data_IF_276810102690
#
_entry.id   IF_276810102690
#
_cell.length_a   1.000
_cell.length_b   1.000
_cell.length_c   1.000
_cell.angle_alpha   90.00
_cell.angle_beta   90.00
_cell.angle_gamma   90.00
#
_symmetry.space_group_name_H-M   'P 1'
#
loop_
_entity.id
_entity.type
_entity.pdbx_description
1 polymer ?
#
# COMPACT_ATOMS: atom_id res chain seq x y z
N UNK A 1 17.19 -10.52 -5.93
CA UNK A 1 16.44 -10.16 -4.81
C UNK A 1 15.06 -9.28 -5.53
N UNK A 2 13.71 -9.26 -5.21
CA UNK A 2 12.53 -8.75 -5.83
C UNK A 2 12.31 -6.85 -5.99
N UNK A 3 11.78 -6.64 -6.54
CA UNK A 3 11.94 -5.20 -7.10
C UNK A 3 9.72 -4.84 -6.87
N UNK A 4 9.77 -4.26 -5.58
CA UNK A 4 8.04 -4.65 -5.31
C UNK A 4 7.79 -2.95 -5.21
N UNK A 5 6.61 -2.75 -5.51
CA UNK A 5 5.84 -1.53 -5.40
C UNK A 5 4.94 -1.73 -4.26
N UNK A 6 5.15 -0.79 -2.96
CA UNK A 6 5.05 -0.85 -1.97
C UNK A 6 3.75 0.17 -1.87
N UNK A 7 2.19 -0.46 -1.44
CA UNK A 7 0.97 0.59 -1.12
C UNK A 7 1.36 0.87 0.23
N UNK A 8 1.85 1.79 0.84
CA UNK A 8 1.51 2.75 1.86
C UNK A 8 1.05 4.11 2.30
N UNK A 9 0.31 4.20 3.11
CA UNK A 9 -0.43 5.03 3.58
C UNK A 9 0.33 6.26 3.93
N UNK A 10 0.14 7.63 3.59
CA UNK A 10 1.06 8.99 4.10
C UNK A 10 -0.33 9.88 4.47
N UNK A 11 -0.21 10.78 5.30
CA UNK A 11 -0.66 11.84 5.92
C UNK A 11 -0.05 13.04 5.57
N UNK A 12 -0.91 13.82 4.71
CA UNK A 12 -0.56 14.97 3.40
C UNK A 12 -1.31 15.84 4.68
N UNK A 13 -0.56 16.62 4.66
CA UNK A 13 -0.77 17.88 5.41
C UNK A 13 -1.44 19.35 4.58
N UNK A 14 -2.96 19.35 4.44
CA UNK A 14 -3.53 20.75 4.01
C UNK A 14 -3.60 21.94 4.46
N UNK A 15 -3.79 23.23 4.49
CA UNK A 15 -4.00 24.58 4.85
C UNK A 15 -5.35 24.84 4.21
N UNK A 16 -5.96 25.11 5.33
CA UNK A 16 -7.63 25.40 4.82
C UNK A 16 -7.94 26.68 5.76
N UNK A 17 -8.54 27.68 4.84
CA UNK A 17 -9.06 28.89 5.22
C UNK A 17 -10.18 28.46 5.73
N UNK A 18 -10.81 29.20 6.96
CA UNK A 18 -12.02 29.04 7.27
C UNK A 18 -12.45 30.74 6.82
N UNK A 19 -14.09 30.82 6.76
CA UNK A 19 -14.59 31.31 6.15
C UNK A 19 -14.29 32.74 6.53
N UNK A 20 -13.64 32.38 8.06
CA UNK A 20 -13.74 34.08 9.04
C UNK A 20 -11.87 33.97 8.80
N UNK A 21 -11.26 33.99 7.76
CA UNK A 21 -9.95 33.83 7.54
C UNK A 21 -9.22 33.46 8.27
N UNK A 22 -9.44 33.10 9.02
CA UNK A 22 -8.10 31.64 10.45
C UNK A 22 -8.03 30.45 9.40
N UNK A 23 -6.61 30.29 9.36
CA UNK A 23 -5.99 29.37 8.44
C UNK A 23 -5.96 28.33 9.80
N UNK A 24 -6.14 26.93 9.04
CA UNK A 24 -6.22 25.56 10.36
C UNK A 24 -5.14 24.50 9.20
N UNK A 25 -5.37 23.61 10.26
CA UNK A 25 -4.26 22.65 9.63
C UNK A 25 -5.22 21.21 9.28
N UNK A 26 -5.50 20.73 8.48
CA UNK A 26 -5.89 19.54 7.91
C UNK A 26 -5.07 18.65 7.69
N UNK A 27 -5.06 17.24 8.39
CA UNK A 27 -4.66 16.15 7.92
C UNK A 27 -5.06 14.86 7.21
N UNK A 28 -5.01 14.66 5.60
CA UNK A 28 -5.80 13.86 5.40
C UNK A 28 -4.41 12.64 4.81
N UNK A 29 -5.27 11.97 5.15
CA UNK A 29 -4.64 10.44 4.76
C UNK A 29 -4.70 9.51 3.01
N UNK A 30 -3.50 9.92 2.59
CA UNK A 30 -3.65 9.27 1.16
C UNK A 30 -2.83 8.39 1.09
N UNK A 31 -3.07 7.13 0.10
CA UNK A 31 -2.60 6.00 -0.55
C UNK A 31 -1.51 6.88 -1.47
N UNK A 32 -0.01 5.86 -1.34
CA UNK A 32 0.91 6.18 -2.23
C UNK A 32 1.84 4.49 -2.51
N UNK A 33 2.61 5.11 -3.43
CA UNK A 33 3.89 3.75 -3.85
C UNK A 33 5.05 4.20 -3.60
N UNK A 34 6.06 3.00 -2.81
CA UNK A 34 7.03 3.17 -3.09
C UNK A 34 7.95 1.88 -3.41
N UNK A 35 9.24 2.11 -4.26
CA UNK A 35 9.91 1.53 -4.88
C UNK A 35 10.62 0.66 -3.40
N UNK A 36 10.12 -0.88 -3.38
CA UNK A 36 11.37 -1.36 -2.15
C UNK A 36 12.07 -2.69 -3.14
N UNK A 37 13.19 -2.94 -2.42
CA UNK A 37 13.84 -4.17 -2.49
C UNK A 37 13.35 -5.59 -1.50
N UNK A 38 12.83 -6.62 -1.77
CA UNK A 38 12.65 -7.40 -1.17
C UNK A 38 13.33 -8.67 -1.14
N UNK A 39 14.62 -9.66 -0.35
CA UNK A 39 14.31 -10.63 -0.53
C UNK A 39 13.28 -11.97 -0.37
N UNK A 40 13.51 -12.48 -1.51
CA UNK A 40 11.79 -13.26 -1.76
C UNK A 40 11.75 -14.57 -1.05
N UNK A 41 13.33 -14.85 0.06
CA UNK A 41 13.37 -15.81 1.07
C UNK A 41 12.68 -15.54 2.58
N UNK A 42 12.36 -14.30 2.62
CA UNK A 42 11.51 -13.51 3.57
C UNK A 42 10.28 -13.85 3.17
N UNK A 43 9.61 -14.20 2.32
CA UNK A 43 8.13 -13.71 2.18
C UNK A 43 7.58 -15.85 2.22
N UNK A 44 7.07 -15.41 3.31
CA UNK A 44 6.37 -16.63 3.92
C UNK A 44 4.83 -17.17 2.93
N UNK A 45 4.25 -16.23 2.76
CA UNK A 45 2.95 -16.09 1.90
C UNK A 45 2.79 -15.26 1.24
N UNK A 46 2.17 -15.22 -0.71
CA UNK A 46 1.25 -14.47 -0.64
C UNK A 46 -0.55 -14.41 -0.76
N UNK A 47 -0.93 -13.67 -0.78
CA UNK A 47 -2.58 -13.48 -0.47
C UNK A 47 -3.16 -12.28 -1.28
N UNK A 48 -4.30 -12.31 -2.30
CA UNK A 48 -5.03 -11.63 -2.63
C UNK A 48 -5.36 -10.50 -1.77
N UNK A 49 -5.31 -9.22 -2.11
CA UNK A 49 -5.48 -8.05 -1.44
C UNK A 49 -6.58 -7.47 -1.83
N UNK A 50 -7.88 -6.98 -1.06
CA UNK A 50 -8.74 -6.04 -1.28
C UNK A 50 -8.87 -4.68 0.10
N UNK A 51 -9.01 -4.05 -0.27
CA UNK A 51 -9.24 -2.56 0.18
C UNK A 51 -10.96 -3.32 0.99
N UNK A 52 -11.34 -3.85 2.54
CA UNK A 52 -11.89 -4.09 3.21
C UNK A 52 -13.07 -2.79 3.46
N UNK A 53 -12.54 -1.24 3.99
CA UNK A 53 -12.98 -0.13 4.49
C UNK A 53 -13.63 0.77 3.03
N UNK A 54 -14.57 1.16 2.61
CA UNK A 54 -15.53 2.04 1.73
C UNK A 54 -14.77 2.87 1.70
N UNK A 55 -13.63 4.09 2.85
CA UNK A 55 -12.67 4.33 2.65
C UNK A 55 -11.59 4.38 2.03
N UNK A 56 -11.02 3.56 2.59
CA UNK A 56 -9.76 2.60 1.94
C UNK A 56 -9.95 2.59 0.59
N UNK A 57 -10.65 1.99 0.16
CA UNK A 57 -11.52 1.96 -1.22
C UNK A 57 -11.42 2.88 -1.97
N UNK A 58 -12.57 4.24 -1.61
CA UNK A 58 -12.09 5.15 -2.10
C UNK A 58 -10.76 6.07 -2.17
N UNK A 59 -10.20 5.94 -1.47
CA UNK A 59 -8.51 6.00 -1.32
C UNK A 59 -8.13 5.80 -2.28
N UNK A 60 -8.15 4.64 -2.17
CA UNK A 60 -7.03 3.81 -3.20
C UNK A 60 -7.64 4.45 -4.79
N UNK A 61 -9.23 3.91 -5.39
CA UNK A 61 -9.85 4.57 -5.94
C UNK A 61 -9.20 5.93 -6.46
N UNK A 62 -8.83 7.00 -5.92
CA UNK A 62 -8.51 8.12 -5.87
C UNK A 62 -6.98 8.20 -6.39
N UNK A 63 -5.95 6.96 -5.82
CA UNK A 63 -4.87 7.11 -5.94
C UNK A 63 -4.24 6.27 -7.01
N UNK A 64 -5.06 5.46 -7.43
CA UNK A 64 -4.76 4.37 -8.07
C UNK A 64 -5.32 4.23 -9.62
N UNK A 65 -5.14 4.15 -10.89
CA UNK A 65 -5.64 3.54 -11.69
C UNK A 65 -7.02 2.62 -11.91
N UNK A 66 -8.26 2.81 -12.33
CA UNK A 66 -9.50 1.60 -12.27
C UNK A 66 -8.62 0.33 -12.80
N UNK A 67 -8.82 -0.65 -12.03
CA UNK A 67 -8.92 -1.83 -12.46
C UNK A 67 -6.93 -2.54 -11.92
N UNK A 68 -6.47 -1.65 -10.95
CA UNK A 68 -5.14 -1.92 -10.42
C UNK A 68 -5.21 -2.58 -9.50
N UNK A 69 -4.83 -3.87 -9.47
CA UNK A 69 -5.02 -5.08 -8.60
C UNK A 69 -3.49 -4.96 -7.36
N UNK A 70 -3.84 -5.30 -6.03
CA UNK A 70 -3.43 -5.49 -5.19
C UNK A 70 -2.92 -6.79 -4.42
N UNK A 71 -1.98 -6.97 -4.07
CA UNK A 71 -1.50 -8.57 -3.40
C UNK A 71 -0.93 -7.88 -1.63
N UNK A 72 -1.19 -8.77 -1.19
CA UNK A 72 -0.50 -8.60 0.52
C UNK A 72 0.79 -9.84 0.49
N UNK A 73 1.58 -9.67 0.81
CA UNK A 73 2.84 -10.13 1.24
C UNK A 73 3.28 -10.28 2.08
N UNK A 74 2.95 -11.86 3.18
CA UNK A 74 3.23 -12.16 3.98
C UNK A 74 4.96 -12.27 4.17
N UNK A 75 5.84 -11.39 5.14
CA UNK A 75 6.82 -11.43 5.70
C UNK A 75 7.49 -12.35 7.14
N UNK A 76 8.57 -12.80 7.27
CA UNK A 76 8.68 -13.59 8.50
C UNK A 76 9.05 -12.36 9.58
N UNK A 77 7.96 -12.93 10.06
CA UNK A 77 7.72 -11.68 11.47
C UNK A 77 9.34 -11.69 12.29
N UNK A 78 10.51 -12.88 12.09
CA UNK A 78 11.28 -12.74 12.74
C UNK A 78 12.80 -11.37 12.77
N UNK A 79 12.24 -11.35 11.17
CA UNK A 79 13.31 -10.29 10.55
C UNK A 79 12.48 -8.84 10.60
N UNK A 80 11.10 -8.44 10.54
CA UNK A 80 10.69 -7.52 10.10
C UNK A 80 9.98 -7.08 11.20
N UNK A 81 9.37 -5.60 11.61
CA UNK A 81 8.48 -5.01 12.23
C UNK A 81 7.31 -5.55 11.96
N UNK A 82 7.12 -5.06 10.36
CA UNK A 82 5.64 -5.56 9.87
C UNK A 82 5.62 -6.88 9.44
N UNK A 83 5.08 -7.83 9.63
CA UNK A 83 4.70 -8.68 8.31
C UNK A 83 4.07 -8.99 7.64
N UNK A 84 3.47 -7.72 7.27
CA UNK A 84 2.42 -7.45 5.87
C UNK A 84 2.94 -6.18 5.16
N UNK A 85 3.01 -6.55 4.16
CA UNK A 85 3.03 -5.69 3.13
C UNK A 85 1.83 -5.70 1.92
N UNK A 86 1.46 -4.88 1.36
CA UNK A 86 0.49 -4.65 0.48
C UNK A 86 1.50 -3.80 -0.67
N UNK A 87 1.20 -4.88 -1.83
CA UNK A 87 2.32 -4.54 -3.04
C UNK A 87 1.44 -4.18 -4.16
N UNK A 88 1.43 -3.38 -5.19
CA UNK A 88 0.92 -3.31 -6.08
C UNK A 88 1.10 -4.39 -7.59
N UNK A 89 0.18 -5.36 -7.90
CA UNK A 89 0.34 -6.08 -8.66
C UNK A 89 -1.03 -7.24 -8.59
N UNK A 90 -0.75 -8.40 -9.27
CA UNK A 90 -2.00 -9.61 -9.41
C UNK A 90 -1.41 -10.49 -8.39
N UNK A 91 -1.92 -11.71 -7.82
CA UNK A 91 -1.74 -12.75 -7.03
C UNK A 91 -0.99 -13.79 -8.48
N UNK A 92 -1.24 -14.05 -9.35
CA UNK A 92 -0.95 -15.17 -10.09
C UNK A 92 0.53 -14.64 -10.67
N UNK A 93 0.84 -12.79 -10.67
CA UNK A 93 2.44 -12.62 -11.14
C UNK A 93 3.55 -12.97 -9.83
N UNK A 94 2.83 -12.60 -8.61
CA UNK A 94 3.97 -12.92 -7.36
C UNK A 94 3.77 -14.17 -7.10
N UNK A 95 3.14 -15.03 -7.36
CA UNK A 95 2.61 -16.61 -7.25
C UNK A 95 3.63 -17.14 -8.05
N UNK A 96 3.54 -17.00 -9.41
CA UNK A 96 4.93 -17.32 -10.24
C UNK A 96 6.52 -17.15 -10.11
N UNK A 97 6.16 -16.15 -10.18
CA UNK A 97 7.55 -15.42 -9.29
C UNK A 97 8.48 -16.09 -8.35
N UNK A 98 7.15 -16.48 -7.71
CA UNK A 98 7.98 -17.10 -6.27
C UNK A 98 7.97 -18.55 -5.90
N UNK A 99 7.26 -19.08 -6.34
CA UNK A 99 7.41 -20.31 -7.08
C UNK A 99 8.06 -21.08 -7.94
N UNK A 100 9.37 -20.45 -8.05
CA UNK A 100 10.42 -21.00 -9.23
C UNK A 100 10.43 -22.47 -9.72
#
# INVERSE_FOLDING_TARGET
>A
MLKISEVFQKQIRTHQERPDGTEYVHFVQAFDTRDILLNPSYIVAVQPYEFSSSMDRTRAEEAFPVGTKFVKLILDGHSFRSSEIVAVGSFDKFFRELQG
#
